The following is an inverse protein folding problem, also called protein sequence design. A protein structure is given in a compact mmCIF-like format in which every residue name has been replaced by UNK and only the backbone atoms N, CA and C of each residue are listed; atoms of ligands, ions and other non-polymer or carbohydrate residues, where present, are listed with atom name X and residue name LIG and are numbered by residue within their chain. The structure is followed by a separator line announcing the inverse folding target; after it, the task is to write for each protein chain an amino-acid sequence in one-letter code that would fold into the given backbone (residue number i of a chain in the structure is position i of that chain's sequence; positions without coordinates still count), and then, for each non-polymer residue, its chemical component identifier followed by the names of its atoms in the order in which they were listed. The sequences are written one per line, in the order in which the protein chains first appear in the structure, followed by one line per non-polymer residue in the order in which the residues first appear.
data_IF_177455997360
#
_entry.id   IF_177455997360
#
_cell.length_a   1.000
_cell.length_b   1.000
_cell.length_c   1.000
_cell.angle_alpha   90.00
_cell.angle_beta   90.00
_cell.angle_gamma   90.00
#
_symmetry.space_group_name_H-M   'P 1'
#
loop_
_entity.id
_entity.type
_entity.pdbx_description
1 polymer ?
#
# COMPACT_ATOMS: atom_id res chain seq x y z
N UNK A 1 -10.63 12.11 -17.06
CA UNK A 1 -10.38 12.26 -14.84
C UNK A 1 -11.14 13.66 -14.88
N UNK A 2 -10.60 15.22 -15.81
CA UNK A 2 -10.82 15.93 -14.65
C UNK A 2 -12.52 16.41 -15.38
N UNK A 3 -13.14 15.93 -16.22
CA UNK A 3 -14.58 15.28 -16.75
C UNK A 3 -15.22 14.74 -15.51
N UNK A 4 -14.85 13.59 -15.22
CA UNK A 4 -15.37 12.63 -14.33
C UNK A 4 -15.64 13.59 -12.66
N UNK A 5 -14.58 13.97 -11.91
CA UNK A 5 -14.54 14.54 -11.02
C UNK A 5 -15.27 15.98 -11.11
N UNK A 6 -15.79 16.66 -12.17
CA UNK A 6 -16.28 17.49 -12.22
C UNK A 6 -17.99 16.87 -11.86
N UNK A 7 -18.21 16.01 -12.81
CA UNK A 7 -19.33 15.28 -12.56
C UNK A 7 -19.78 14.50 -11.51
N UNK A 8 -18.99 13.90 -10.99
CA UNK A 8 -19.19 13.90 -9.63
C UNK A 8 -19.39 14.42 -7.77
N UNK A 9 -18.78 15.79 -8.36
CA UNK A 9 -19.52 16.61 -7.75
C UNK A 9 -20.49 17.45 -8.06
N UNK A 10 -21.27 17.03 -9.20
CA UNK A 10 -22.30 17.82 -9.63
C UNK A 10 -23.37 16.79 -8.79
N UNK A 11 -23.14 14.99 -8.82
CA UNK A 11 -23.77 14.03 -8.36
C UNK A 11 -24.05 14.16 -6.88
N UNK A 12 -25.37 14.81 -6.11
CA UNK A 12 -25.65 14.69 -5.12
C UNK A 12 -24.99 13.63 -4.22
N UNK A 13 -25.26 12.48 -4.51
CA UNK A 13 -24.81 11.22 -3.50
C UNK A 13 -23.22 10.97 -3.63
N UNK A 14 -23.06 10.74 -4.91
CA UNK A 14 -21.18 10.94 -4.73
C UNK A 14 -20.57 12.37 -4.24
N UNK A 15 -21.70 13.59 -4.35
CA UNK A 15 -20.36 14.72 -3.66
C UNK A 15 -20.44 14.38 -2.16
N UNK A 16 -21.62 13.39 -1.62
CA UNK A 16 -21.54 13.63 0.03
C UNK A 16 -20.94 12.56 0.18
N UNK A 17 -20.68 11.43 -0.33
CA UNK A 17 -19.85 10.38 -0.25
C UNK A 17 -18.12 11.05 -0.08
N UNK A 18 -18.08 11.96 -1.33
CA UNK A 18 -16.35 12.71 -1.75
C UNK A 18 -16.44 13.70 -0.53
N UNK A 19 -17.65 14.49 -0.01
CA UNK A 19 -17.23 15.12 1.07
C UNK A 19 -17.07 14.44 2.35
N UNK A 20 -17.58 13.02 2.92
CA UNK A 20 -17.72 12.40 4.38
C UNK A 20 -15.61 11.66 3.81
N UNK A 21 -15.34 11.30 2.66
CA UNK A 21 -14.08 10.60 2.56
C UNK A 21 -13.24 11.60 2.99
N UNK A 22 -13.45 13.19 2.45
CA UNK A 22 -12.65 14.70 2.77
C UNK A 22 -12.61 14.38 4.12
N UNK A 23 -13.64 14.43 4.92
CA UNK A 23 -13.84 15.15 6.28
C UNK A 23 -13.07 14.09 7.07
N UNK A 24 -12.85 12.41 6.97
CA UNK A 24 -12.39 11.66 7.32
C UNK A 24 -10.67 11.69 7.38
N UNK A 25 -9.98 12.20 6.19
CA UNK A 25 -8.93 12.59 5.96
C UNK A 25 -8.52 13.90 6.69
N UNK A 26 -9.46 14.79 6.45
CA UNK A 26 -9.17 16.23 7.65
C UNK A 26 -8.52 15.33 9.45
N UNK A 27 -9.77 14.54 9.85
CA UNK A 27 -9.64 14.12 10.85
C UNK A 27 -8.22 13.50 11.04
N UNK A 28 -7.79 12.40 10.06
CA UNK A 28 -6.92 11.90 10.20
C UNK A 28 -5.48 12.81 10.10
N UNK A 29 -5.13 13.62 9.80
CA UNK A 29 -4.56 14.88 9.72
C UNK A 29 -4.31 15.06 10.98
N UNK A 30 -5.15 15.74 11.48
CA UNK A 30 -5.14 16.57 12.86
C UNK A 30 -4.96 15.05 13.93
N UNK A 31 -5.27 14.19 13.97
CA UNK A 31 -4.83 13.30 14.75
C UNK A 31 -3.48 12.82 14.44
N UNK A 32 -2.56 13.13 13.28
CA UNK A 32 -1.12 13.26 13.17
C UNK A 32 -0.36 14.30 14.15
N UNK A 33 -1.08 15.44 14.70
CA UNK A 33 -0.30 16.88 15.30
C UNK A 33 -0.66 16.62 16.87
N UNK A 34 -1.45 15.42 17.14
CA UNK A 34 -1.73 15.00 18.53
C UNK A 34 -0.55 14.72 19.20
N UNK A 35 0.27 15.00 20.07
CA UNK A 35 1.51 14.37 20.41
C UNK A 35 1.07 13.50 21.81
N UNK A 36 1.63 12.19 22.06
CA UNK A 36 1.58 11.11 23.14
C UNK A 36 1.94 12.36 24.20
N UNK A 37 1.37 12.01 25.46
CA UNK A 37 1.32 12.60 26.44
C UNK A 37 2.95 11.88 27.28
N UNK A 38 3.74 12.49 27.84
CA UNK A 38 5.10 12.49 28.48
C UNK A 38 5.88 12.42 27.36
N UNK A 39 6.07 12.60 26.37
CA UNK A 39 7.28 12.85 25.11
C UNK A 39 7.70 14.46 25.01
N UNK A 40 9.12 14.61 25.49
CA UNK A 40 9.87 15.75 25.15
C UNK A 40 10.56 16.39 23.76
N UNK A 41 9.61 17.02 23.01
CA UNK A 41 9.57 17.26 21.88
C UNK A 41 10.87 17.48 21.07
N UNK A 42 11.88 18.29 22.12
CA UNK A 42 13.64 18.82 22.07
C UNK A 42 14.20 17.19 21.73
N UNK A 43 14.27 16.42 22.90
CA UNK A 43 14.98 15.17 22.62
C UNK A 43 14.78 14.44 21.80
N UNK A 44 13.06 14.79 21.45
CA UNK A 44 12.75 13.71 20.06
C UNK A 44 13.01 14.21 18.51
N UNK A 45 13.43 15.94 18.55
CA UNK A 45 13.91 16.57 17.68
C UNK A 45 15.18 15.76 16.92
N UNK A 46 15.84 15.45 18.38
CA UNK A 46 17.61 15.45 18.21
C UNK A 46 17.55 13.99 17.89
N UNK A 47 16.65 12.76 18.57
CA UNK A 47 16.89 11.84 18.36
C UNK A 47 16.18 11.22 16.88
N UNK A 48 15.13 12.12 16.39
CA UNK A 48 15.12 11.76 14.91
C UNK A 48 15.93 12.37 13.94
N UNK A 49 16.84 13.73 13.94
CA UNK A 49 17.62 14.13 13.31
C UNK A 49 18.63 13.15 13.01
N UNK A 50 19.19 12.23 13.63
CA UNK A 50 20.17 11.31 13.71
C UNK A 50 19.16 10.08 13.30
N UNK A 51 18.31 9.57 13.03
CA UNK A 51 17.55 8.35 12.54
C UNK A 51 17.49 7.94 11.25
N UNK A 52 18.46 7.35 10.64
CA UNK A 52 18.34 6.91 9.68
C UNK A 52 17.76 5.22 9.62
N UNK A 53 16.83 5.00 9.00
CA UNK A 53 16.39 3.76 9.32
C UNK A 53 15.09 3.19 9.41
N UNK A 54 14.49 2.34 10.13
CA UNK A 54 13.12 1.89 10.45
C UNK A 54 11.98 2.77 10.99
N UNK A 55 12.86 4.13 11.50
CA UNK A 55 12.18 5.24 12.23
C UNK A 55 11.66 6.23 10.86
N UNK A 56 12.76 6.40 10.21
CA UNK A 56 12.41 6.87 8.61
C UNK A 56 11.05 6.60 7.53
N UNK A 57 11.40 5.01 7.40
CA UNK A 57 10.55 4.45 6.82
C UNK A 57 8.81 4.63 7.61
N UNK A 58 8.81 4.20 8.68
CA UNK A 58 7.21 4.23 9.26
C UNK A 58 6.95 6.11 9.09
N UNK A 59 7.82 6.73 9.58
CA UNK A 59 7.86 8.29 9.40
C UNK A 59 7.35 8.94 8.28
N UNK A 60 7.52 8.11 6.86
CA UNK A 60 7.39 7.95 5.28
C UNK A 60 6.16 7.87 5.25
N UNK A 61 5.39 6.69 5.78
CA UNK A 61 3.96 6.22 5.46
C UNK A 61 2.85 6.74 6.51
N UNK A 62 3.96 7.10 7.76
CA UNK A 62 2.82 8.24 8.94
C UNK A 62 2.63 9.25 8.17
N UNK A 63 3.02 9.72 7.38
CA UNK A 63 3.63 11.14 6.57
C UNK A 63 3.87 12.53 8.00
N UNK A 64 4.52 12.00 8.72
CA UNK A 64 5.38 12.71 10.20
C UNK A 64 4.80 12.70 11.22
N UNK A 65 3.91 11.72 11.35
CA UNK A 65 3.67 11.64 12.60
C UNK A 65 4.18 11.09 13.46
N UNK A 66 5.37 9.61 12.75
CA UNK A 66 6.16 9.32 13.91
C UNK A 66 6.96 10.64 14.53
N UNK A 67 7.91 11.19 13.64
CA UNK A 67 8.95 12.17 13.79
C UNK A 67 8.39 13.28 14.90
N UNK A 68 6.93 13.04 15.05
CA UNK A 68 6.16 14.02 16.38
C UNK A 68 5.76 12.90 17.58
N UNK A 69 5.58 11.97 17.41
CA UNK A 69 5.60 10.91 17.95
C UNK A 69 4.28 11.15 18.77
N UNK A 70 3.36 11.13 17.68
CA UNK A 70 1.91 11.29 17.74
C UNK A 70 0.91 10.16 18.23
N UNK A 71 0.04 10.10 18.41
CA UNK A 71 -0.76 9.28 18.70
C UNK A 71 -1.19 7.98 17.39
N UNK A 72 -1.04 9.11 16.05
CA UNK A 72 -0.62 7.70 14.68
C UNK A 72 0.77 7.58 14.48
N UNK A 73 1.54 7.77 15.26
CA UNK A 73 2.91 7.54 15.27
C UNK A 73 3.29 6.20 14.60
N UNK A 74 2.47 4.83 14.95
CA UNK A 74 2.45 3.83 14.15
C UNK A 74 1.67 3.48 12.64
N UNK A 75 1.47 4.29 12.92
CA UNK A 75 0.26 4.48 11.32
C UNK A 75 -0.40 2.76 10.98
N UNK A 76 -0.88 2.85 9.82
CA UNK A 76 -1.81 1.38 9.82
C UNK A 76 -0.83 0.38 9.42
N UNK A 77 0.70 0.27 9.65
CA UNK A 77 1.86 -0.95 9.86
C UNK A 77 1.07 -1.89 10.07
N UNK A 78 0.57 -1.70 11.78
CA UNK A 78 -0.14 -3.20 12.77
C UNK A 78 -0.76 -4.07 11.69
N UNK A 79 -1.93 -3.41 11.01
CA UNK A 79 -2.59 -3.94 10.40
C UNK A 79 -2.32 -4.38 8.77
N UNK A 80 -1.33 -3.76 7.97
CA UNK A 80 -1.04 -3.80 6.88
C UNK A 80 -0.36 -5.39 7.29
N UNK A 81 0.24 -5.46 8.23
CA UNK A 81 0.82 -6.94 8.73
C UNK A 81 -0.30 -7.43 9.30
N UNK A 82 -1.26 -7.31 10.23
CA UNK A 82 -2.04 -8.42 10.48
C UNK A 82 -3.09 -9.28 9.37
N UNK A 83 -3.06 -8.12 8.51
CA UNK A 83 -4.20 -8.74 7.29
C UNK A 83 -3.51 -9.47 6.38
N UNK A 84 -2.38 -9.41 6.41
CA UNK A 84 -0.90 -10.11 5.28
C UNK A 84 -1.27 -11.46 6.10
N UNK A 85 -0.78 -11.61 6.70
CA UNK A 85 -0.91 -12.76 7.55
C UNK A 85 -2.33 -13.73 7.73
N UNK A 86 -3.12 -12.83 7.77
CA UNK A 86 -4.59 -13.55 7.79
C UNK A 86 -4.68 -13.70 6.52
N UNK A 87 -4.28 -13.37 5.80
CA UNK A 87 -4.41 -13.96 3.94
C UNK A 87 -3.76 -14.78 4.03
N UNK A 88 -2.15 -14.62 4.04
CA UNK A 88 -1.80 -16.07 4.20
C UNK A 88 -2.21 -17.35 4.97
N UNK A 89 -2.60 -17.03 6.10
CA UNK A 89 -3.33 -17.77 6.83
C UNK A 89 -4.59 -18.53 6.22
N UNK A 90 -5.55 -17.97 5.71
CA UNK A 90 -6.61 -18.32 5.22
C UNK A 90 -6.35 -19.38 3.90
N UNK A 91 -5.16 -19.31 3.18
CA UNK A 91 -5.07 -20.14 1.87
C UNK A 91 -3.98 -21.58 2.51
N UNK A 92 -3.85 -21.58 3.76
CA UNK A 92 -2.67 -22.46 4.37
C UNK A 92 -3.76 -23.11 5.29
N UNK A 93 -5.34 -22.15 6.14
CA UNK A 93 -5.74 -22.92 6.43
C UNK A 93 -6.90 -23.67 6.53
N UNK A 94 -7.33 -24.72 6.10
CA UNK A 94 -8.75 -25.46 5.54
C UNK A 94 -10.11 -24.60 6.05
N UNK A 95 -10.24 -24.21 7.30
CA UNK A 95 -11.12 -23.54 8.29
C UNK A 95 -11.77 -22.32 7.44
N UNK A 96 -9.96 -21.62 7.25
CA UNK A 96 -10.14 -20.38 6.86
C UNK A 96 -10.37 -19.78 5.57
N UNK A 97 -10.11 -20.54 4.70
CA UNK A 97 -10.04 -21.07 3.46
C UNK A 97 -11.63 -21.38 3.15
N UNK A 98 -12.49 -22.16 3.65
CA UNK A 98 -14.22 -22.13 3.46
C UNK A 98 -14.56 -21.12 3.64
N UNK A 99 -14.27 -20.13 4.88
CA UNK A 99 -14.53 -19.03 5.40
C UNK A 99 -14.62 -18.25 4.26
N UNK A 100 -13.66 -18.04 3.34
CA UNK A 100 -13.35 -17.15 2.23
C UNK A 100 -14.30 -17.45 1.34
N UNK A 101 -14.04 -18.37 0.89
CA UNK A 101 -14.55 -18.86 -0.41
C UNK A 101 -15.84 -19.13 -0.31
N UNK A 102 -16.62 -19.79 0.46
CA UNK A 102 -17.91 -20.30 0.53
C UNK A 102 -18.33 -19.50 1.49
N UNK A 103 -18.29 -18.42 2.40
CA UNK A 103 -18.46 -18.09 3.65
C UNK A 103 -19.46 -16.86 3.21
N UNK A 104 -19.32 -15.71 1.88
CA UNK A 104 -20.06 -14.99 1.41
C UNK A 104 -19.66 -13.67 2.61
N UNK A 105 -20.39 -12.56 2.13
CA UNK A 105 -20.47 -11.69 2.99
C UNK A 105 -20.17 -12.45 5.14
N UNK A 106 -21.04 -13.35 5.51
CA UNK A 106 -20.63 -13.33 6.93
C UNK A 106 -19.22 -14.13 7.15
N UNK A 107 -19.00 -14.59 5.99
CA UNK A 107 -17.42 -15.17 5.95
C UNK A 107 -16.27 -14.12 5.98
N UNK A 108 -16.60 -13.02 5.08
CA UNK A 108 -15.89 -12.12 4.98
C UNK A 108 -15.78 -10.74 6.23
N UNK A 109 -17.03 -10.86 7.01
CA UNK A 109 -16.90 -10.20 8.34
C UNK A 109 -16.62 -11.12 9.77
N UNK A 110 -16.09 -12.34 9.52
CA UNK A 110 -15.79 -12.84 10.12
C UNK A 110 -14.20 -13.14 10.20
N UNK A 111 -13.71 -13.03 9.24
CA UNK A 111 -11.58 -12.72 8.83
C UNK A 111 -11.80 -11.27 8.90
N UNK A 112 -12.78 -10.35 8.62
CA UNK A 112 -12.04 -8.66 9.19
C UNK A 112 -12.00 -9.07 10.51
N UNK A 113 -13.24 -9.25 11.29
CA UNK A 113 -12.66 -9.54 12.93
C UNK A 113 -11.50 -9.93 13.47
N UNK A 114 -10.96 -11.20 12.87
CA UNK A 114 -9.48 -12.25 13.09
C UNK A 114 -8.75 -10.81 12.85
N UNK A 115 -8.67 -9.99 12.18
CA UNK A 115 -7.52 -9.20 10.88
C UNK A 115 -7.44 -7.99 12.25
N UNK A 116 -8.76 -7.75 12.96
CA UNK A 116 -8.80 -6.56 13.47
C UNK A 116 -8.62 -6.95 14.93
N UNK A 117 -8.35 -8.18 15.47
CA UNK A 117 -7.68 -8.52 16.78
C UNK A 117 -6.23 -9.19 16.52
N UNK A 118 -5.84 -9.15 15.46
CA UNK A 118 -4.72 -9.38 15.14
C UNK A 118 -4.07 -8.06 15.19
N UNK A 119 -4.81 -7.14 14.69
CA UNK A 119 -4.19 -5.53 14.76
C UNK A 119 -3.54 -4.98 15.95
N UNK A 120 -4.71 -5.47 16.66
CA UNK A 120 -3.85 -4.91 18.41
C UNK A 120 -3.52 -5.77 19.03
N UNK A 121 -3.17 -7.39 18.43
CA UNK A 121 -1.89 -7.95 19.62
C UNK A 121 -0.70 -7.40 18.55
N UNK A 122 -0.30 -7.24 17.47
CA UNK A 122 0.62 -6.54 16.87
C UNK A 122 1.00 -5.14 17.08
N UNK A 123 -0.11 -4.06 17.22
CA UNK A 123 0.09 -2.60 17.60
C UNK A 123 0.63 -2.77 19.30
N UNK A 124 0.04 -3.58 20.17
CA UNK A 124 0.29 -3.86 21.52
C UNK A 124 2.13 -4.19 21.56
N UNK A 125 2.56 -5.41 20.81
CA UNK A 125 3.64 -5.73 20.75
C UNK A 125 5.03 -4.64 19.61
N UNK A 126 4.34 -3.95 18.41
CA UNK A 126 4.98 -2.88 17.88
C UNK A 126 5.21 -1.93 18.91
N UNK A 127 4.44 -0.99 19.16
CA UNK A 127 4.16 -0.17 20.87
C UNK A 127 4.91 -0.46 22.05
N UNK A 128 5.03 -1.69 22.32
CA UNK A 128 6.12 -1.96 23.30
C UNK A 128 7.31 -2.00 23.12
N UNK A 129 7.98 -2.34 21.33
CA UNK A 129 9.14 -2.40 20.94
C UNK A 129 9.27 -0.63 20.60
N UNK A 130 8.93 -0.17 20.21
CA UNK A 130 9.39 1.43 19.93
C UNK A 130 9.21 2.13 21.34
N UNK A 131 8.78 2.12 22.39
CA UNK A 131 8.61 2.26 23.85
C UNK A 131 10.35 1.75 24.33
N UNK A 132 10.17 0.61 24.06
CA UNK A 132 11.62 0.14 24.44
C UNK A 132 12.95 0.79 23.66
N UNK A 133 12.67 0.68 22.69
CA UNK A 133 13.60 1.50 22.16
C UNK A 133 14.05 2.65 22.09
N UNK A 134 13.15 3.50 22.21
CA UNK A 134 13.50 4.82 22.82
C UNK A 134 13.57 5.17 23.99
N UNK A 135 13.46 4.58 25.50
CA UNK A 135 13.24 4.73 26.56
C UNK A 135 14.77 5.20 27.38
N UNK A 136 15.84 4.44 26.30
CA UNK A 136 17.41 5.34 26.56
C UNK A 136 17.62 6.27 26.09
N UNK A 137 16.86 6.93 24.95
CA UNK A 137 17.22 7.90 24.31
C UNK A 137 16.51 9.47 25.00
N UNK A 138 16.06 9.24 26.21
CA UNK A 138 16.11 10.19 26.67
C UNK A 138 14.82 11.21 26.38
N UNK A 139 14.18 10.78 25.33
CA UNK A 139 12.57 11.27 24.78
C UNK A 139 11.44 11.24 25.77
N UNK A 140 11.11 10.19 26.84
CA UNK A 140 9.97 9.95 27.86
C UNK A 140 10.78 11.27 29.05
N UNK A 141 9.66 12.23 29.68
CA UNK A 141 9.81 12.73 30.70
C UNK A 141 10.03 12.04 32.05
N UNK A 142 9.57 10.99 32.36
CA UNK A 142 9.69 9.95 33.12
C UNK A 142 9.28 8.67 32.65
N UNK A 143 10.67 7.89 33.30
CA UNK A 143 11.23 6.38 32.64
C UNK A 143 10.44 5.34 33.44
N UNK A 144 9.67 5.56 34.09
CA UNK A 144 8.36 4.82 34.79
C UNK A 144 7.76 3.95 34.43
N UNK A 145 7.46 2.95 34.52
CA UNK A 145 6.70 1.84 33.83
C UNK A 145 4.83 2.25 33.32
N UNK A 146 4.44 3.50 34.11
CA UNK A 146 3.29 3.74 33.93
C UNK A 146 3.41 4.72 32.96
N UNK A 147 4.19 5.08 32.47
CA UNK A 147 4.73 6.31 31.69
C UNK A 147 4.77 5.48 30.27
N UNK A 148 5.45 4.12 30.40
CA UNK A 148 5.27 2.77 29.25
C UNK A 148 3.94 2.77 28.83
N UNK A 149 3.03 2.39 30.50
CA UNK A 149 1.56 1.69 30.15
C UNK A 149 0.92 2.34 28.88
N UNK A 150 1.17 3.93 29.58
CA UNK A 150 0.28 5.07 28.76
C UNK A 150 0.53 5.00 26.97
N UNK A 151 2.04 5.21 27.43
CA UNK A 151 2.67 5.49 25.38
C UNK A 151 1.82 4.65 24.65
N UNK A 152 1.90 2.95 25.35
CA UNK A 152 1.87 1.69 24.77
C UNK A 152 0.51 2.25 24.41
N UNK A 153 -0.29 2.17 25.57
CA UNK A 153 -1.81 2.19 25.35
C UNK A 153 -2.22 3.51 24.62
N UNK A 154 -1.85 4.43 24.34
CA UNK A 154 -2.19 5.76 23.65
C UNK A 154 -1.71 5.21 21.73
N UNK A 155 -1.07 4.51 21.54
CA UNK A 155 -0.30 4.01 20.43
C UNK A 155 -1.42 3.16 19.98
N UNK A 156 -1.38 2.36 20.41
CA UNK A 156 -2.86 0.64 20.03
C UNK A 156 -3.85 1.52 19.64
N UNK A 157 -4.27 2.74 21.17
CA UNK A 157 -5.77 3.55 20.72
C UNK A 157 -5.69 4.22 19.16
N UNK A 158 -4.75 4.88 18.79
CA UNK A 158 -4.28 5.59 17.61
C UNK A 158 -4.32 4.92 16.65
N UNK A 159 -3.99 3.40 16.33
CA UNK A 159 -3.97 2.16 15.66
C UNK A 159 -5.06 1.89 15.59
N UNK A 160 -5.77 1.57 16.42
CA UNK A 160 -7.22 1.52 16.24
C UNK A 160 -8.66 2.38 15.84
N UNK A 161 -8.06 3.71 16.20
CA UNK A 161 -9.19 4.41 15.55
C UNK A 161 -8.60 5.11 14.02
N UNK A 162 -7.67 4.67 13.38
CA UNK A 162 -7.02 4.97 12.22
C UNK A 162 -8.03 3.55 11.60
N UNK A 163 -7.54 1.90 12.05
CA UNK A 163 -8.45 1.08 11.89
C UNK A 163 -9.99 1.55 11.22
N UNK A 164 -10.47 1.78 12.32
CA UNK A 164 -11.66 2.44 12.29
C UNK A 164 -11.76 3.28 10.88
N UNK A 165 -11.27 4.63 10.96
CA UNK A 165 -11.37 5.40 9.70
C UNK A 165 -11.54 5.15 8.36
N UNK A 166 -10.16 3.77 8.94
CA UNK A 166 -10.01 3.45 7.08
C UNK A 166 -11.71 2.85 6.90
N UNK A 167 -12.14 1.59 7.62
CA UNK A 167 -13.42 1.01 7.75
C UNK A 167 -14.35 2.25 7.25
N UNK A 168 -14.44 2.85 7.71
CA UNK A 168 -15.68 4.42 7.57
C UNK A 168 -15.44 4.65 6.19
N UNK A 169 -14.04 5.03 5.69
CA UNK A 169 -14.39 5.55 4.46
C UNK A 169 -14.22 4.51 3.47
N UNK A 170 -13.95 3.04 3.62
CA UNK A 170 -14.40 2.15 2.70
C UNK A 170 -15.91 2.02 2.85
N UNK A 171 -16.24 2.01 3.88
CA UNK A 171 -17.92 1.86 3.77
C UNK A 171 -19.15 3.03 3.37
N UNK A 172 -18.68 4.29 3.53
CA UNK A 172 -19.68 4.86 3.41
C UNK A 172 -18.88 5.90 2.55
N UNK A 173 -17.22 6.40 1.79
CA UNK A 173 -16.95 7.11 1.28
C UNK A 173 -16.56 6.68 0.05
N UNK A 174 -15.17 7.05 -0.50
CA UNK A 174 -14.92 6.87 -2.41
C UNK A 174 -13.61 5.89 -1.70
N UNK A 175 -13.29 4.77 -2.14
CA UNK A 175 -11.91 4.19 -2.52
C UNK A 175 -11.92 3.21 -1.30
N UNK A 176 -10.65 2.63 -1.43
CA UNK A 176 -9.88 1.81 -0.34
C UNK A 176 -10.00 2.52 0.81
N UNK A 177 -10.62 3.06 2.14
CA UNK A 177 -9.57 3.80 2.53
C UNK A 177 -8.49 3.60 3.60
N UNK A 178 -7.54 2.39 3.72
CA UNK A 178 -6.67 2.38 4.25
C UNK A 178 -5.57 2.53 3.49
N UNK A 179 -5.92 2.10 1.79
CA UNK A 179 -5.49 2.73 0.94
C UNK A 179 -5.10 4.37 0.70
N UNK A 180 -6.01 5.17 0.69
CA UNK A 180 -5.93 6.64 1.02
C UNK A 180 -5.22 7.22 2.00
N UNK A 181 -5.68 6.85 3.12
CA UNK A 181 -4.63 7.10 4.80
C UNK A 181 -2.85 6.92 4.13
N UNK A 182 -2.82 5.91 3.74
CA UNK A 182 -1.31 5.57 3.33
C UNK A 182 -0.86 6.68 1.92
N UNK A 183 -1.89 6.55 1.33
CA UNK A 183 -1.86 8.08 -0.44
C UNK A 183 -1.69 9.47 0.70
N UNK A 184 -2.13 9.82 1.44
CA UNK A 184 -2.73 10.82 2.20
C UNK A 184 -0.83 11.24 3.16
N UNK A 185 -0.88 10.14 3.64
CA UNK A 185 0.57 10.23 4.66
C UNK A 185 1.40 10.35 3.70
N UNK A 186 1.69 9.78 2.55
CA UNK A 186 2.64 10.06 1.52
C UNK A 186 2.58 11.61 1.15
N UNK A 187 1.32 11.98 0.69
CA UNK A 187 1.62 13.09 -0.38
C UNK A 187 1.44 14.46 0.69
N UNK A 188 1.57 14.10 2.09
CA UNK A 188 1.71 15.17 2.83
C UNK A 188 2.86 15.77 3.62
N UNK A 189 3.97 14.45 2.95
CA UNK A 189 5.28 15.40 3.06
C UNK A 189 5.91 15.44 1.59
N UNK A 190 5.47 15.77 0.61
CA UNK A 190 5.58 16.02 -0.91
C UNK A 190 6.09 17.50 -1.04
N UNK A 191 5.35 18.47 0.03
CA UNK A 191 5.98 19.99 0.38
C UNK A 191 7.58 19.84 0.83
N UNK A 192 7.43 18.55 1.88
CA UNK A 192 8.70 18.89 2.41
C UNK A 192 9.66 18.24 1.37
N UNK A 193 9.75 17.68 0.79
CA UNK A 193 10.41 17.13 -0.24
C UNK A 193 10.99 17.78 -1.31
N UNK A 194 9.77 18.79 -2.04
CA UNK A 194 10.18 20.30 -2.46
C UNK A 194 11.20 21.31 -2.01
N UNK A 195 10.72 21.03 -0.57
CA UNK A 195 11.78 22.27 0.30
C UNK A 195 13.23 21.79 0.10
N UNK A 196 13.50 20.29 0.04
CA UNK A 196 14.72 19.70 0.41
C UNK A 196 15.27 20.08 -1.46
N UNK A 197 14.42 19.86 -2.35
CA UNK A 197 15.00 20.02 -3.93
C UNK A 197 15.29 21.45 -4.11
N UNK A 198 14.55 22.82 -3.16
CA UNK A 198 14.74 24.00 -3.23
C UNK A 198 16.27 24.28 -2.65
N UNK A 199 16.12 23.66 -1.44
CA UNK A 199 17.58 23.54 -0.66
C UNK A 199 19.25 22.79 -1.45
N UNK A 200 18.44 22.34 -2.38
CA UNK A 200 19.81 21.74 -3.47
C UNK A 200 20.25 22.94 -4.31
N UNK A 201 19.31 23.46 -4.75
CA UNK A 201 19.57 24.68 -5.93
C UNK A 201 20.05 26.51 -5.23
N UNK A 202 19.62 26.13 -3.63
CA UNK A 202 19.91 27.33 -3.21
C UNK A 202 20.85 27.02 -1.59
N UNK A 203 22.23 27.33 -1.88
CA UNK A 203 23.44 26.81 -0.78
C UNK A 203 23.76 27.59 -0.34
N UNK A 204 24.50 27.63 1.14
CA UNK A 204 24.43 28.70 2.16
C UNK A 204 25.69 30.01 0.68
N UNK A 205 26.49 29.19 0.70
CA UNK A 205 27.37 29.68 -0.72
C UNK A 205 26.39 30.60 -2.20
N UNK A 206 25.66 30.71 -2.26
CA UNK A 206 24.72 31.29 -3.36
C UNK A 206 24.27 30.18 -4.35
N UNK A 207 23.87 30.38 -5.37
CA UNK A 207 23.29 29.64 -6.58
C UNK A 207 24.14 28.79 -6.93
N UNK A 208 23.43 27.28 -7.09
CA UNK A 208 24.48 25.63 -7.35
C UNK A 208 24.13 25.63 -8.80
N UNK A 209 24.51 25.57 -9.91
CA UNK A 209 24.75 24.91 -11.20
C UNK A 209 24.66 23.98 -11.29
N UNK A 210 25.03 22.92 -10.43
CA UNK A 210 25.02 21.46 -10.27
C UNK A 210 23.75 21.07 -9.10
N UNK A 211 23.66 21.61 -8.49
CA UNK A 211 22.30 22.07 -7.72
C UNK A 211 21.19 22.09 -8.66
N UNK A 212 21.01 23.05 -9.34
CA UNK A 212 19.83 23.04 -10.38
C UNK A 212 19.99 21.82 -11.62
N UNK A 213 21.17 21.41 -11.79
CA UNK A 213 21.41 19.97 -12.65
C UNK A 213 20.48 19.15 -12.04
N UNK A 214 21.01 18.44 -10.70
CA UNK A 214 20.62 17.41 -9.86
C UNK A 214 18.64 17.48 -9.96
N UNK A 215 18.77 18.82 -9.45
CA UNK A 215 17.15 19.10 -9.11
C UNK A 215 16.26 18.82 -10.25
N UNK A 216 16.94 19.51 -11.54
CA UNK A 216 16.05 18.62 -13.09
C UNK A 216 15.52 17.78 -13.03
N UNK A 217 17.39 16.84 -13.26
CA UNK A 217 16.97 15.40 -13.28
C UNK A 217 16.43 14.71 -12.21
N UNK A 218 15.85 14.75 -11.15
CA UNK A 218 15.48 14.80 -10.05
C UNK A 218 13.88 14.72 -10.41
N UNK A 219 12.93 15.59 -10.48
CA UNK A 219 12.06 16.11 -11.69
C UNK A 219 11.94 15.49 -12.36
N UNK A 220 12.36 15.60 -13.46
CA UNK A 220 12.59 14.60 -14.94
C UNK A 220 12.02 13.11 -15.06
N UNK A 221 12.98 12.66 -13.64
CA UNK A 221 12.94 11.09 -13.36
C UNK A 221 11.94 10.66 -12.64
N UNK A 222 11.58 11.81 -11.71
CA UNK A 222 10.19 11.40 -10.87
C UNK A 222 9.24 11.42 -12.10
N UNK A 223 8.99 12.50 -13.00
CA UNK A 223 7.43 12.33 -13.96
C UNK A 223 8.07 11.35 -15.39
N UNK A 224 9.47 10.22 -15.22
CA UNK A 224 9.45 9.28 -15.88
C UNK A 224 8.74 8.88 -15.07
N UNK A 225 8.82 8.30 -14.19
CA UNK A 225 8.62 6.78 -13.16
C UNK A 225 6.76 6.82 -13.03
N UNK A 226 6.18 8.27 -13.18
CA UNK A 226 4.65 8.16 -12.79
C UNK A 226 4.25 8.23 -14.31
N UNK A 227 4.73 8.65 -15.49
CA UNK A 227 4.10 8.31 -16.45
C UNK A 227 4.28 6.35 -17.29
N UNK A 228 5.41 6.15 -16.41
CA UNK A 228 5.41 4.73 -16.75
C UNK A 228 4.75 3.67 -15.98
N UNK A 229 4.23 4.14 -14.44
CA UNK A 229 3.48 3.67 -13.77
C UNK A 229 1.94 3.83 -14.01
N UNK A 230 1.51 4.77 -14.69
CA UNK A 230 0.14 5.25 -15.06
C UNK A 230 -0.10 4.14 -16.48
N UNK A 231 1.16 4.39 -17.51
CA UNK A 231 1.49 3.39 -18.34
C UNK A 231 1.00 1.98 -18.11
N UNK A 232 1.79 1.52 -17.35
CA UNK A 232 1.47 -0.08 -17.14
C UNK A 232 0.25 -0.41 -16.31
N UNK A 233 -0.51 0.56 -15.38
CA UNK A 233 -1.32 0.40 -14.41
C UNK A 233 -2.76 0.67 -15.20
N UNK A 234 -2.66 1.31 -16.42
CA UNK A 234 -4.09 1.32 -17.32
C UNK A 234 -3.60 0.37 -18.56
N UNK A 235 -2.44 -0.07 -18.46
CA UNK A 235 -2.55 -1.36 -19.74
C UNK A 235 -3.25 -2.17 -19.44
N UNK A 236 -4.58 -3.06 -20.29
CA UNK A 236 -5.20 -3.69 -20.32
C UNK A 236 -5.08 -5.24 -21.56
N UNK A 237 -5.11 -6.36 -21.43
CA UNK A 237 -5.38 -7.36 -22.46
C UNK A 237 -7.06 -7.76 -22.36
N UNK A 238 -7.80 -7.16 -23.36
CA UNK A 238 -8.99 -6.97 -24.08
C UNK A 238 -9.44 -9.06 -24.30
N UNK A 239 -9.37 -9.58 -23.85
CA UNK A 239 -10.24 -11.16 -24.04
C UNK A 239 -11.89 -10.89 -24.62
N UNK A 240 -11.96 -11.47 -26.06
CA UNK A 240 -13.05 -11.47 -26.57
C UNK A 240 -13.69 -12.66 -25.86
N UNK A 241 -15.21 -12.31 -25.55
CA UNK A 241 -16.16 -13.55 -25.20
C UNK A 241 -17.35 -13.37 -26.34
N UNK A 242 -17.75 -14.03 -26.88
CA UNK A 242 -19.07 -14.58 -27.35
C UNK A 242 -20.59 -15.17 -26.47
N UNK A 243 -21.25 -14.78 -26.33
CA UNK A 243 -22.52 -15.39 -25.75
C UNK A 243 -23.58 -15.89 -27.01
N UNK A 244 -23.87 -16.78 -26.79
CA UNK A 244 -25.15 -17.87 -27.77
C UNK A 244 -26.07 -16.37 -28.19
N UNK A 245 -26.74 -15.99 -28.93
CA UNK A 245 -28.04 -15.81 -29.42
C UNK A 245 -29.03 -16.70 -28.40
N UNK A 246 -29.67 -15.47 -27.63
CA UNK A 246 -30.90 -16.22 -27.02
C UNK A 246 -32.29 -15.86 -27.10
N UNK A 247 -33.06 -16.91 -27.70
CA UNK A 247 -34.50 -17.11 -27.76
C UNK A 247 -35.20 -16.20 -26.18
N UNK A 248 -35.48 -15.16 -26.13
CA UNK A 248 -36.50 -14.49 -25.06
C UNK A 248 -37.93 -14.34 -25.29
N UNK A 249 -38.78 -15.36 -25.26
CA UNK A 249 -40.11 -15.33 -25.86
C UNK A 249 -39.90 -15.35 -27.38
N UNK A 250 -40.65 -14.41 -28.03
CA UNK A 250 -40.95 -14.28 -29.67
C UNK A 250 -39.65 -13.58 -30.35
N UNK A 251 -38.93 -13.07 -29.56
CA UNK A 251 -37.55 -11.91 -29.72
C UNK A 251 -36.48 -12.93 -29.91
N UNK A 252 -35.38 -12.65 -30.83
CA UNK A 252 -33.90 -13.35 -30.36
C UNK A 252 -33.50 -11.89 -29.70
N UNK A 253 -32.85 -12.01 -29.31
CA UNK A 253 -32.00 -11.38 -28.48
C UNK A 253 -30.47 -11.50 -29.62
N UNK A 254 -30.11 -10.57 -30.03
CA UNK A 254 -28.81 -10.35 -30.76
C UNK A 254 -27.20 -10.82 -29.99
N UNK A 255 -26.47 -11.73 -30.43
CA UNK A 255 -25.16 -12.28 -29.77
C UNK A 255 -24.42 -11.28 -29.47
N UNK A 256 -24.63 -11.09 -28.23
CA UNK A 256 -23.54 -9.86 -27.47
C UNK A 256 -21.99 -10.54 -27.69
N UNK A 257 -21.04 -9.13 -28.18
CA UNK A 257 -19.45 -9.66 -28.31
C UNK A 257 -19.18 -8.65 -26.82
N UNK A 258 -18.80 -9.17 -25.51
CA UNK A 258 -17.84 -8.82 -25.33
C UNK A 258 -16.40 -8.78 -24.73
N UNK A 259 -15.81 -8.17 -23.75
CA UNK A 259 -14.92 -8.79 -23.62
C UNK A 259 -14.48 -8.61 -22.59
N UNK A 260 -13.33 -9.22 -21.66
CA UNK A 260 -12.76 -9.54 -20.38
C UNK A 260 -11.90 -8.95 -20.72
N UNK A 261 -11.54 -7.37 -20.04
CA UNK A 261 -10.65 -6.42 -19.34
C UNK A 261 -9.40 -7.15 -18.32
N UNK A 262 -8.62 -8.23 -18.67
CA UNK A 262 -7.14 -8.30 -18.04
C UNK A 262 -6.10 -7.29 -17.37
N UNK A 263 -6.39 -6.69 -16.48
CA UNK A 263 -5.12 -5.68 -16.30
C UNK A 263 -3.75 -6.29 -16.25
N UNK A 264 -2.50 -5.29 -16.70
CA UNK A 264 -1.61 -6.07 -16.66
C UNK A 264 -1.29 -6.34 -15.14
N UNK A 265 -1.20 -5.19 -14.27
CA UNK A 265 -1.36 -5.41 -13.08
C UNK A 265 -2.16 -5.37 -12.15
N UNK A 266 -3.03 -6.70 -12.18
CA UNK A 266 -3.87 -6.97 -11.73
C UNK A 266 -3.90 -7.06 -9.87
N UNK A 267 -2.72 -6.99 -9.82
CA UNK A 267 -2.30 -7.22 -7.98
C UNK A 267 -2.05 -5.73 -7.84
N UNK A 268 -2.51 -4.94 -8.45
CA UNK A 268 -2.12 -3.27 -8.01
C UNK A 268 -1.12 -3.01 -7.55
N UNK A 269 -1.30 -2.61 -6.43
CA UNK A 269 0.32 -1.89 -5.64
C UNK A 269 0.42 -2.84 -4.08
N UNK A 270 -0.78 -3.63 -3.86
CA UNK A 270 -0.72 -4.63 -2.74
C UNK A 270 0.69 -5.05 -2.47
N UNK A 271 1.31 -6.05 -3.64
CA UNK A 271 2.36 -6.59 -3.36
C UNK A 271 3.75 -6.33 -2.99
N UNK A 272 3.48 -4.19 -3.33
CA UNK A 272 5.21 -4.18 -2.61
C UNK A 272 4.96 -3.94 -1.59
N UNK A 273 3.50 -3.45 -0.73
CA UNK A 273 3.12 -2.92 -0.06
C UNK A 273 4.11 -4.47 1.53
N UNK A 274 3.03 -5.40 0.79
CA UNK A 274 3.44 -6.38 1.40
C UNK A 274 4.85 -7.15 1.75
N UNK A 275 5.48 -6.69 0.13
CA UNK A 275 7.11 -7.00 0.46
C UNK A 275 8.04 -6.07 1.13
N UNK A 276 7.75 -4.82 1.53
CA UNK A 276 8.03 -4.06 2.35
C UNK A 276 7.71 -4.37 3.38
N UNK A 277 6.63 -4.50 3.90
CA UNK A 277 6.05 -5.09 5.87
C UNK A 277 6.83 -6.03 6.06
N UNK A 278 7.09 -7.12 5.13
CA UNK A 278 7.86 -8.85 5.54
C UNK A 278 9.43 -8.26 5.63
N UNK A 279 9.58 -7.59 4.63
CA UNK A 279 10.95 -7.30 4.80
C UNK A 279 11.60 -6.27 6.32
N UNK A 280 10.34 -5.29 6.78
CA UNK A 280 10.78 -4.33 7.96
C UNK A 280 10.01 -5.36 9.22
N UNK A 281 9.14 -6.35 9.19
CA UNK A 281 9.00 -7.10 10.45
C UNK A 281 10.18 -7.71 11.59
N UNK A 282 11.27 -8.54 10.81
CA UNK A 282 12.40 -9.35 11.36
C UNK A 282 13.09 -7.93 12.51
N UNK A 283 13.19 -7.11 11.26
CA UNK A 283 13.80 -5.91 12.17
C UNK A 283 13.18 -5.35 12.94
N UNK A 284 12.08 -5.32 13.27
CA UNK A 284 10.98 -4.70 14.20
C UNK A 284 11.37 -5.52 15.18
N UNK A 285 11.10 -7.13 15.36
CA UNK A 285 11.16 -8.24 16.74
C UNK A 285 12.29 -7.78 16.85
N UNK A 286 13.55 -8.07 16.10
CA UNK A 286 14.90 -7.77 16.59
C UNK A 286 15.03 -6.40 17.15
N UNK A 287 14.43 -5.67 17.15
CA UNK A 287 14.76 -4.22 17.64
C UNK A 287 14.01 -4.19 19.23
N UNK A 288 12.93 -4.99 19.17
CA UNK A 288 12.02 -5.35 20.69
C UNK A 288 13.12 -6.35 21.87
N UNK A 289 13.80 -7.37 21.40
CA UNK A 289 14.28 -7.68 22.00
C UNK A 289 16.16 -7.70 22.67
N UNK A 290 16.32 -6.73 21.38
CA UNK A 290 17.69 -6.13 21.47
C UNK A 290 17.64 -4.38 20.98
N UNK A 291 17.39 -3.94 22.10
CA UNK A 291 17.22 -2.10 21.71
C UNK A 291 18.59 -1.49 21.02
N UNK A 292 19.88 -1.99 21.40
CA UNK A 292 21.01 -1.18 20.40
C UNK A 292 21.96 -1.90 19.65
N UNK A 293 20.70 -2.83 18.97
CA UNK A 293 21.29 -4.21 17.79
C UNK A 293 22.12 -3.49 16.70
N UNK A 294 21.98 -1.95 16.57
CA UNK A 294 22.64 -1.72 15.39
C UNK A 294 24.19 -1.01 15.29
N UNK A 295 24.76 -0.87 16.70
CA UNK A 295 26.00 -1.27 17.36
C UNK A 295 26.65 -2.20 17.48
N UNK A 296 26.12 -3.11 17.26
CA UNK A 296 26.60 -4.33 17.77
C UNK A 296 27.40 -5.59 16.29
N UNK A 297 27.87 -6.88 16.67
CA UNK A 297 28.39 -7.14 15.60
C UNK A 297 27.90 -8.83 15.92
N UNK A 298 27.38 -9.44 15.07
CA UNK A 298 26.61 -10.79 15.36
C UNK A 298 25.83 -11.17 13.87
N UNK A 299 25.36 -12.52 14.29
CA UNK A 299 24.15 -13.14 13.68
C UNK A 299 23.11 -12.13 13.26
N UNK A 300 22.48 -11.80 14.64
CA UNK A 300 21.14 -11.12 15.16
C UNK A 300 21.68 -9.45 14.19
N UNK A 301 22.39 -8.96 14.59
CA UNK A 301 22.78 -7.77 13.83
C UNK A 301 22.80 -7.92 12.42
N UNK A 302 23.53 -8.69 11.85
CA UNK A 302 23.51 -9.06 10.14
C UNK A 302 21.97 -9.25 9.89
N UNK A 303 21.09 -9.68 10.13
CA UNK A 303 19.44 -9.98 10.07
C UNK A 303 19.09 -8.50 10.00
N UNK A 304 19.17 -8.18 11.11
CA UNK A 304 18.63 -6.66 11.20
C UNK A 304 19.71 -5.71 10.26
N UNK A 305 20.33 -5.29 9.95
CA UNK A 305 21.22 -4.41 9.01
C UNK A 305 20.66 -5.09 7.53
N UNK A 306 20.67 -6.14 7.39
CA UNK A 306 19.78 -7.05 6.20
C UNK A 306 18.46 -6.17 5.94
N UNK A 307 17.78 -6.42 6.99
CA UNK A 307 15.96 -6.04 6.67
C UNK A 307 15.86 -4.42 6.79
N UNK A 308 16.63 -4.21 7.16
CA UNK A 308 16.66 -2.30 7.14
C UNK A 308 17.87 -1.78 6.26
N UNK A 309 18.42 -2.32 5.20
CA UNK A 309 18.87 -2.12 4.29
C UNK A 309 18.75 -1.38 2.81
N UNK A 310 17.33 -1.65 3.06
CA UNK A 310 16.00 -0.37 2.12
C UNK A 310 15.76 0.11 2.58
N UNK A 311 16.39 1.05 3.94
CA UNK A 311 15.59 2.30 4.11
C UNK A 311 17.00 3.00 4.95
N UNK A 312 18.40 2.50 4.62
CA UNK A 312 19.52 2.89 5.33
C UNK A 312 20.84 2.97 4.33
N UNK A 313 21.29 3.97 4.09
CA UNK A 313 22.64 4.61 4.00
C UNK A 313 23.51 3.83 4.51
N UNK A 314 23.68 3.94 5.32
CA UNK A 314 24.88 3.34 6.30
C UNK A 314 24.94 1.65 6.28
N UNK A 315 24.42 1.24 5.34
CA UNK A 315 24.52 -0.42 5.66
C UNK A 315 25.41 -0.92 4.85
N UNK A 316 26.33 -1.38 4.94
CA UNK A 316 27.74 -2.18 3.92
C UNK A 316 26.46 -2.72 2.46
N UNK A 317 27.43 -2.58 1.34
CA UNK A 317 26.99 -2.66 0.16
C UNK A 317 26.18 -4.06 0.00
N UNK A 318 27.13 -4.62 0.71
CA UNK A 318 26.75 -6.22 0.37
C UNK A 318 25.46 -6.67 0.95
N UNK A 319 24.84 -6.44 1.65
CA UNK A 319 23.35 -5.96 2.44
C UNK A 319 22.61 -6.00 1.38
N UNK A 320 22.99 -4.51 1.07
CA UNK A 320 21.79 -3.93 0.43
C UNK A 320 21.66 -4.37 -1.48
N UNK A 321 22.46 -5.13 -1.93
CA UNK A 321 22.68 -6.15 -2.62
C UNK A 321 21.92 -7.11 -2.34
N UNK A 322 21.78 -7.62 -1.37
CA UNK A 322 20.87 -8.86 -0.43
C UNK A 322 19.80 -8.68 -0.34
N UNK A 323 19.54 -7.68 -0.05
CA UNK A 323 18.07 -7.35 0.34
C UNK A 323 17.24 -6.83 -0.65
N UNK A 324 18.21 -6.16 -2.20
CA UNK A 324 16.97 -5.66 -3.25
C UNK A 324 17.23 -6.99 -4.11
N UNK A 325 17.59 -8.04 -4.04
CA UNK A 325 17.11 -8.91 -4.41
C UNK A 325 16.35 -9.98 -4.07
N UNK A 326 16.47 -9.91 -2.48
CA UNK A 326 15.12 -10.72 -1.64
C UNK A 326 13.62 -9.74 -1.88
N UNK A 327 14.13 -8.59 -1.68
CA UNK A 327 13.04 -7.69 -1.89
C UNK A 327 12.06 -7.77 -3.42
N UNK A 328 13.13 -7.86 -4.33
CA UNK A 328 12.14 -8.33 -5.99
C UNK A 328 11.95 -9.62 -5.95
N UNK A 329 12.63 -10.52 -5.48
CA UNK A 329 11.81 -12.25 -5.47
C UNK A 329 10.81 -11.90 -4.02
N UNK A 330 10.57 -11.50 -3.42
CA UNK A 330 9.34 -11.40 -2.48
C UNK A 330 8.50 -10.44 -3.55
N UNK A 331 8.38 -9.10 -4.13
CA UNK A 331 7.52 -8.33 -5.18
C UNK A 331 6.66 -9.26 -5.87
N UNK A 332 7.57 -10.07 -6.39
CA UNK A 332 7.45 -10.93 -7.73
C UNK A 332 6.37 -12.50 -6.86
N UNK A 333 6.89 -12.61 -5.88
CA UNK A 333 5.96 -13.91 -4.88
C UNK A 333 5.00 -13.28 -4.97
N UNK A 334 4.68 -12.32 -4.40
CA UNK A 334 3.71 -11.59 -3.71
C UNK A 334 2.38 -11.54 -5.06
N UNK A 335 2.78 -10.71 -6.06
CA UNK A 335 2.29 -10.25 -7.39
C UNK A 335 1.28 -11.83 -7.67
N UNK A 336 2.18 -12.82 -7.84
CA UNK A 336 1.72 -14.02 -8.18
C UNK A 336 0.54 -14.47 -7.07
N UNK A 337 0.98 -14.49 -6.03
CA UNK A 337 0.05 -14.95 -4.82
C UNK A 337 -1.11 -13.94 -4.90
N UNK A 338 -1.34 -12.58 -4.56
CA UNK A 338 -2.54 -11.55 -4.97
C UNK A 338 -3.19 -11.80 -6.18
N UNK A 339 -2.61 -11.68 -7.16
CA UNK A 339 -3.22 -12.13 -8.35
C UNK A 339 -4.07 -13.39 -8.47
N UNK A 340 -3.35 -14.43 -7.90
CA UNK A 340 -4.36 -15.61 -7.91
C UNK A 340 -5.41 -15.83 -6.88
N UNK A 341 -5.02 -15.23 -5.58
CA UNK A 341 -6.09 -15.29 -4.55
C UNK A 341 -7.40 -14.30 -5.14
N UNK A 342 -7.25 -13.03 -6.29
CA UNK A 342 -8.09 -12.20 -6.32
C UNK A 342 -8.86 -12.66 -7.89
N UNK A 343 -8.05 -13.10 -8.13
CA UNK A 343 -8.63 -14.24 -9.78
C UNK A 343 -8.57 -15.58 -10.00
N UNK A 344 -9.52 -16.35 -9.94
CA UNK A 344 -10.33 -17.95 -9.82
C UNK A 344 -10.06 -17.64 -11.93
N UNK A 345 -9.38 -18.52 -12.43
CA UNK A 345 -10.00 -18.25 -14.02
C UNK A 345 -10.52 -19.90 -13.70
N UNK A 346 -10.74 -20.87 -13.06
CA UNK A 346 -11.92 -21.75 -12.72
C UNK A 346 -12.81 -21.24 -12.75
N UNK A 347 -12.89 -20.29 -11.79
CA UNK A 347 -14.58 -19.43 -11.59
C UNK A 347 -14.94 -18.93 -12.81
N UNK A 348 -14.17 -17.95 -13.39
CA UNK A 348 -14.49 -17.37 -14.74
C UNK A 348 -14.80 -18.03 -15.79
N UNK A 349 -14.05 -19.05 -15.88
CA UNK A 349 -14.47 -20.55 -17.04
C UNK A 349 -15.68 -20.88 -16.77
N UNK A 350 -15.89 -21.40 -15.70
CA UNK A 350 -17.27 -21.87 -15.32
C UNK A 350 -18.50 -20.76 -15.41
N UNK A 351 -18.30 -19.81 -15.37
CA UNK A 351 -19.21 -18.36 -15.27
C UNK A 351 -19.43 -18.29 -16.57
N UNK A 352 -18.37 -18.19 -17.68
CA UNK A 352 -18.71 -18.06 -19.05
C UNK A 352 -19.68 -19.37 -19.34
N UNK A 353 -19.17 -20.37 -19.37
CA UNK A 353 -19.88 -21.26 -19.51
C UNK A 353 -21.61 -21.67 -19.47
N UNK A 354 -21.46 -21.12 -17.32
CA UNK A 354 -22.74 -21.42 -17.04
C UNK A 354 -24.25 -20.05 -18.06
N UNK A 355 -23.27 -19.17 -18.64
CA UNK A 355 -24.16 -18.04 -19.04
C UNK A 355 -23.91 -17.94 -20.92
N UNK A 356 -23.81 -19.02 -21.22
CA UNK A 356 -23.51 -19.99 -22.91
C UNK A 356 -22.87 -19.05 -23.50
N UNK A 357 -21.32 -18.32 -22.86
CA UNK A 357 -20.63 -17.42 -23.51
C UNK A 357 -19.59 -19.07 -23.69
N UNK A 358 -18.43 -18.42 -24.75
CA UNK A 358 -17.18 -18.85 -24.98
C UNK A 358 -15.98 -18.06 -25.94
N UNK A 359 -15.06 -18.22 -25.59
CA UNK A 359 -13.90 -17.48 -26.27
C UNK A 359 -13.33 -18.10 -27.31
N UNK A 360 -13.41 -17.50 -28.49
CA UNK A 360 -13.20 -18.05 -30.28
C UNK A 360 -12.03 -18.62 -30.24
N UNK A 361 -12.69 -20.28 -30.91
CA UNK A 361 -11.50 -20.93 -31.04
C UNK A 361 -11.07 -21.47 -30.24
N UNK A 362 -11.57 -21.50 -28.91
CA UNK A 362 -11.15 -22.34 -27.66
C UNK A 362 -12.48 -23.07 -27.36
N UNK A 363 -12.77 -24.36 -27.14
CA UNK A 363 -13.68 -24.97 -26.56
C UNK A 363 -13.96 -24.31 -24.39
N UNK A 364 -15.20 -24.52 -24.32
CA UNK A 364 -15.89 -23.97 -23.20
C UNK A 364 -15.28 -25.23 -21.94
N UNK A 365 -14.90 -24.33 -21.28
CA UNK A 365 -14.73 -25.31 -19.65
C UNK A 365 -13.12 -25.25 -20.10
N UNK A 366 -12.37 -26.84 -19.49
CA UNK A 366 -11.40 -27.15 -18.47
C UNK A 366 -10.19 -26.15 -19.85
N UNK A 367 -9.34 -26.19 -21.54
CA UNK A 367 -9.67 -25.84 -22.20
C UNK A 367 -9.55 -23.81 -22.25
N UNK A 368 -10.50 -23.42 -21.69
CA UNK A 368 -10.92 -22.10 -21.59
C UNK A 368 -9.99 -21.48 -20.12
N UNK A 369 -10.27 -22.60 -18.86
CA UNK A 369 -9.45 -22.34 -17.84
C UNK A 369 -8.18 -22.17 -18.05
N UNK A 370 -7.50 -23.26 -18.50
CA UNK A 370 -6.33 -23.51 -19.53
C UNK A 370 -5.67 -22.14 -19.52
N UNK A 371 -6.18 -21.30 -21.18
CA UNK A 371 -6.45 -20.55 -21.62
C UNK A 371 -5.82 -19.40 -21.03
N UNK A 372 -6.92 -18.69 -19.92
CA UNK A 372 -6.92 -17.99 -19.05
C UNK A 372 -5.51 -18.01 -17.90
N UNK A 373 -5.65 -18.83 -17.30
CA UNK A 373 -4.27 -19.24 -16.22
C UNK A 373 -3.13 -18.88 -17.49
N UNK A 374 -3.05 -19.78 -18.51
CA UNK A 374 -1.48 -19.06 -19.16
C UNK A 374 -1.40 -17.35 -19.40
N UNK A 375 -2.43 -16.78 -19.80
CA UNK A 375 -2.34 -15.63 -20.36
C UNK A 375 -2.32 -14.33 -18.78
N UNK A 376 -2.71 -15.16 -17.70
CA UNK A 376 -3.10 -14.49 -16.15
C UNK A 376 -1.11 -14.66 -16.03
N UNK A 377 -0.70 -15.82 -15.83
CA UNK A 377 0.72 -15.99 -15.81
C UNK A 377 1.61 -14.92 -16.42
N UNK A 378 1.26 -15.00 -17.53
CA UNK A 378 2.14 -14.02 -18.81
C UNK A 378 2.51 -12.89 -18.42
N UNK A 379 0.66 -12.31 -17.92
CA UNK A 379 0.81 -10.72 -17.55
C UNK A 379 1.26 -10.38 -16.11
N UNK A 380 1.18 -11.42 -15.31
CA UNK A 380 1.43 -11.35 -13.77
C UNK A 380 3.40 -11.48 -13.59
N UNK A 381 3.75 -12.24 -14.48
CA UNK A 381 4.95 -12.33 -14.66
C UNK A 381 5.66 -10.62 -15.11
N UNK A 382 5.31 -9.99 -15.90
CA UNK A 382 5.42 -9.00 -16.72
C UNK A 382 5.09 -7.53 -15.84
N UNK A 383 4.24 -7.82 -15.17
CA UNK A 383 3.57 -7.07 -13.91
C UNK A 383 4.49 -6.86 -12.78
N UNK A 384 4.23 -7.93 -12.41
CA UNK A 384 5.71 -8.60 -11.19
C UNK A 384 6.83 -7.58 -11.06
N UNK A 385 7.73 -8.44 -12.41
CA UNK A 385 9.17 -7.92 -12.79
C UNK A 385 9.24 -6.48 -12.93
N UNK A 386 7.84 -5.44 -13.16
CA UNK A 386 8.16 -4.12 -13.65
C UNK A 386 8.08 -3.20 -12.05
N UNK A 387 6.91 -3.96 -11.01
CA UNK A 387 6.76 -3.45 -10.12
C UNK A 387 8.00 -3.48 -9.22
N UNK A 388 8.86 -4.94 -9.35
CA UNK A 388 10.00 -4.72 -8.61
C UNK A 388 11.16 -4.03 -9.09
N UNK A 389 11.30 -3.64 -10.81
CA UNK A 389 12.06 -3.03 -11.16
C UNK A 389 12.42 -1.07 -10.60
N UNK A 390 10.27 -0.85 -10.70
CA UNK A 390 10.34 0.64 -10.02
C UNK A 390 10.26 0.46 -8.19
N UNK A 391 10.28 -0.50 -7.55
CA UNK A 391 10.50 -0.38 -6.24
C UNK A 391 12.40 -0.52 -5.99
N UNK A 392 13.23 -1.30 -6.47
CA UNK A 392 14.16 -0.75 -7.03
C UNK A 392 14.83 0.36 -7.34
N UNK A 393 14.55 0.91 -7.66
CA UNK A 393 15.26 2.40 -8.27
C UNK A 393 15.75 3.08 -7.53
N UNK A 394 14.56 3.34 -6.11
CA UNK A 394 15.08 4.21 -5.00
C UNK A 394 16.59 3.74 -4.17
N UNK A 395 16.76 2.51 -4.55
CA UNK A 395 17.68 1.72 -3.06
C UNK A 395 19.04 2.04 -4.61
N UNK A 396 18.88 2.09 -5.77
CA UNK A 396 20.66 2.30 -7.16
C UNK A 396 19.96 3.90 -6.31
N UNK A 397 19.44 4.62 -6.56
CA UNK A 397 19.37 6.10 -6.15
C UNK A 397 20.26 6.90 -4.98
N UNK A 398 20.24 5.91 -4.45
CA UNK A 398 21.33 6.18 -3.01
C UNK A 398 22.39 5.92 -3.00
N UNK A 399 22.81 4.76 -4.14
CA UNK A 399 24.33 5.02 -4.29
C UNK A 399 24.61 6.33 -5.20
N UNK A 400 24.41 7.12 -5.32
CA UNK A 400 24.51 8.00 -5.73
C UNK A 400 24.78 9.43 -5.16
N UNK A 401 24.65 9.03 -3.40
CA UNK A 401 24.07 10.13 -2.55
C UNK A 401 23.32 11.19 -2.62
N UNK A 402 22.84 10.77 -3.40
CA UNK A 402 21.17 11.51 -3.27
C UNK A 402 19.85 10.89 -2.25
N UNK A 403 20.04 11.44 -1.48
CA UNK A 403 18.86 11.55 -0.19
C UNK A 403 17.18 11.86 -0.84
N UNK A 404 17.14 11.02 -1.67
CA UNK A 404 15.71 11.58 -2.47
C UNK A 404 14.72 11.44 -1.24
N UNK A 405 13.37 12.61 -0.30
CA UNK A 405 12.62 11.68 -0.09
C UNK A 405 11.72 10.99 -0.29
N UNK A 406 10.96 11.33 -1.85
CA UNK A 406 10.72 10.51 -2.41
C UNK A 406 11.15 8.73 -3.28
N UNK A 407 11.26 7.85 -2.50
CA UNK A 407 11.00 6.12 -3.11
C UNK A 407 10.02 6.26 -4.03
N UNK A 408 10.26 4.95 -5.09
CA UNK A 408 10.10 4.77 -6.17
C UNK A 408 8.61 3.79 -5.54
N UNK A 409 8.75 3.23 -4.26
CA UNK A 409 7.97 2.86 -3.80
C UNK A 409 6.07 3.68 -3.23
N UNK A 410 6.81 4.67 -3.18
CA UNK A 410 6.23 6.03 -2.76
C UNK A 410 5.11 6.81 -3.77
N UNK A 411 5.74 6.90 -4.86
CA UNK A 411 5.16 7.42 -6.43
C UNK A 411 4.92 5.61 -6.54
N UNK A 412 5.14 5.07 -6.43
CA UNK A 412 3.60 3.99 -7.02
C UNK A 412 2.12 3.39 -6.44
N UNK A 413 2.81 3.69 -4.75
CA UNK A 413 1.42 3.53 -3.90
C UNK A 413 0.75 4.98 -4.52
N UNK A 414 1.42 6.03 -4.47
CA UNK A 414 0.67 7.63 -4.30
C UNK A 414 -0.60 7.71 -5.84
N UNK A 415 0.26 6.84 -7.01
CA UNK A 415 -0.27 6.92 -7.82
C UNK A 415 -1.32 5.61 -8.69
N UNK A 416 -0.77 4.52 -7.74
CA UNK A 416 -1.83 3.34 -7.72
C UNK A 416 -2.85 3.83 -7.36
N UNK A 417 -3.08 4.20 -5.96
CA UNK A 417 -4.18 5.03 -5.38
C UNK A 417 -4.98 6.14 -6.07
N UNK A 418 -4.32 6.66 -6.32
CA UNK A 418 -5.45 7.64 -7.13
C UNK A 418 -5.98 6.93 -8.18
N UNK A 419 -5.45 6.20 -9.36
CA UNK A 419 -6.25 5.80 -10.27
C UNK A 419 -7.32 4.99 -9.38
N UNK A 420 -7.14 4.03 -8.44
CA UNK A 420 -7.62 2.75 -8.13
C UNK A 420 -9.27 4.11 -7.95
N UNK A 421 -8.92 4.79 -7.06
CA UNK A 421 -10.22 5.72 -6.40
C UNK A 421 -10.30 6.40 -7.61
N UNK A 422 -10.29 7.15 -8.37
CA UNK A 422 -10.27 7.70 -10.26
C UNK A 422 -11.43 6.49 -10.84
N UNK A 423 -11.01 4.97 -10.85
CA UNK A 423 -11.54 4.21 -11.63
C UNK A 423 -13.06 3.74 -10.51
N UNK A 424 -12.64 3.75 -9.25
CA UNK A 424 -14.24 3.58 -8.48
C UNK A 424 -14.94 4.09 -8.76
N UNK A 425 -14.87 6.00 -8.06
CA UNK A 425 -15.31 6.96 -8.86
C UNK A 425 -16.07 6.97 -9.99
N UNK A 426 -15.46 6.63 -11.36
CA UNK A 426 -15.95 6.12 -12.80
C UNK A 426 -17.19 5.28 -12.64
N UNK A 427 -16.95 4.13 -11.80
CA UNK A 427 -18.12 2.70 -12.03
C UNK A 427 -19.02 3.41 -11.16
N UNK A 428 -19.21 4.16 -9.86
CA UNK A 428 -20.00 4.31 -8.90
C UNK A 428 -20.56 5.56 -10.40
N UNK A 429 -20.61 6.26 -10.87
CA UNK A 429 -21.28 7.61 -11.78
C UNK A 429 -21.91 6.56 -12.97
N UNK A 430 -21.30 5.90 -13.55
CA UNK A 430 -21.95 4.66 -14.59
C UNK A 430 -22.88 4.43 -14.02
N UNK A 431 -22.68 3.13 -12.78
CA UNK A 431 -24.05 2.81 -12.27
C UNK A 431 -25.34 3.79 -12.54
N UNK A 432 -25.36 4.93 -12.17
CA UNK A 432 -26.03 6.15 -12.09
C UNK A 432 -26.98 6.12 -13.07
N UNK A 433 -25.89 6.56 -14.46
CA UNK A 433 -26.69 6.90 -15.42
C UNK A 433 -27.60 5.88 -15.93
N UNK A 434 -27.58 4.48 -15.67
CA UNK A 434 -27.60 3.41 -16.07
C UNK A 434 -29.42 3.41 -15.50
N UNK A 435 -29.34 4.16 -14.36
CA UNK A 435 -30.72 3.89 -13.00
C UNK A 435 -31.98 5.17 -13.84
N UNK A 436 -31.13 6.53 -14.42
CA UNK A 436 -31.83 7.20 -14.95
C UNK A 436 -32.50 7.01 -16.58
N UNK A 437 -32.11 6.13 -16.90
CA UNK A 437 -32.94 5.62 -17.74
C UNK A 437 -33.99 4.44 -18.26
N UNK A 438 -34.38 3.90 -16.67
CA UNK A 438 -34.99 2.60 -15.78
C UNK A 438 -36.13 3.74 -15.34
N UNK A 439 -36.41 5.13 -15.07
CA UNK A 439 -37.14 5.84 -14.86
C UNK A 439 -38.11 6.86 -15.73
#
# INVERSE_FOLDING_TARGET
MFKTIINAIKTPDVRKRLLYTLLLIVVFRFGCYITVPGVNSIALNEAMGSSNGIAGLIDMISGGAFSRFSLFAMSISPYITASIVIQLLAMIVPSLEKLTKEGGEEGRQKINKYTKLLTIVLALVEGTGIYLAYKSSGIFVNQEALTGILVVTALVAGTSILMWLGEQITSKGIGNGISLLIFIGIVSRLPSGIATICKLIVTQNGFSTTGLLTAIGIVVGALILVTGVVFVQQAERRVPVQYSKKVVGRKMVGAQNTHIPLKLAMAGVMPVIFASSFMTFPAMIIQIFVPNIANQTGFLAGLYNFSIATSTSNVGIGYSIANAIVYLLLIIGFTFFYTYATFNPAEVSNNIKKNGGFIPGIRSGKPTTEYLSSIISKLTWFGGFFLALIAIIPMLLRFTNLNIAFGGTSILIVVGVALETVQQLESQLAMRHYKGFLE
#
